data_IF_961213707126
#
_entry.id   IF_961213707126
#
_cell.length_a   1.000
_cell.length_b   1.000
_cell.length_c   1.000
_cell.angle_alpha   90.00
_cell.angle_beta   90.00
_cell.angle_gamma   90.00
#
_symmetry.space_group_name_H-M   'P 1'
#
loop_
_entity.id
_entity.type
_entity.pdbx_description
1 polymer ?
#
# COMPACT_ATOMS: atom_id res chain seq x y z
N UNK A 1 11.46 8.54 -14.80
CA UNK A 1 11.62 7.27 -14.59
C UNK A 1 11.41 6.59 -13.12
N UNK A 2 11.21 7.51 -12.16
CA UNK A 2 10.62 7.35 -10.98
C UNK A 2 9.34 7.14 -10.75
N UNK A 3 8.63 7.98 -11.61
CA UNK A 3 6.90 7.88 -11.98
C UNK A 3 6.90 6.28 -12.15
N UNK A 4 7.03 6.04 -13.40
CA UNK A 4 7.00 4.93 -14.10
C UNK A 4 7.05 3.76 -13.64
N UNK A 5 8.04 3.86 -12.42
CA UNK A 5 8.13 2.74 -11.46
C UNK A 5 7.48 2.70 -10.07
N UNK A 6 7.07 3.74 -10.06
CA UNK A 6 5.50 3.71 -9.19
C UNK A 6 4.02 3.35 -9.58
N UNK A 7 3.90 3.60 -10.55
CA UNK A 7 2.47 2.87 -11.48
C UNK A 7 3.07 1.73 -11.71
N UNK A 8 4.14 0.98 -12.12
CA UNK A 8 3.95 -0.56 -12.46
C UNK A 8 4.44 -1.08 -10.70
N UNK A 9 4.64 -0.53 -9.70
CA UNK A 9 4.47 -1.19 -8.32
C UNK A 9 3.20 -0.87 -7.98
N UNK A 10 2.68 -0.05 -7.99
CA UNK A 10 0.93 0.28 -7.74
C UNK A 10 0.58 -1.01 -8.46
N UNK A 11 0.53 -1.31 -9.63
CA UNK A 11 -0.49 -2.31 -10.18
C UNK A 11 0.12 -3.62 -10.25
N UNK A 12 1.46 -3.64 -9.95
CA UNK A 12 1.38 -5.02 -9.40
C UNK A 12 1.01 -5.09 -7.88
N UNK A 13 0.85 -4.16 -7.13
CA UNK A 13 0.08 -4.21 -5.44
C UNK A 13 -1.06 -4.61 -6.07
N UNK A 14 -1.90 -3.98 -6.51
CA UNK A 14 -3.30 -4.16 -6.78
C UNK A 14 -3.52 -5.42 -7.59
N UNK A 15 -2.77 -6.05 -8.67
CA UNK A 15 -2.82 -7.39 -9.57
C UNK A 15 -2.51 -8.57 -8.53
N UNK A 16 -1.11 -8.31 -7.64
CA UNK A 16 -0.86 -9.51 -6.35
C UNK A 16 -2.13 -9.86 -5.74
N UNK A 17 -2.52 -8.62 -5.14
CA UNK A 17 -3.45 -8.45 -3.94
C UNK A 17 -4.79 -9.73 -4.90
N UNK A 18 -5.45 -9.06 -5.95
CA UNK A 18 -6.54 -10.03 -6.56
C UNK A 18 -5.92 -11.25 -7.06
N UNK A 19 -4.96 -11.71 -7.03
CA UNK A 19 -4.58 -12.92 -7.47
C UNK A 19 -4.16 -14.05 -5.96
N UNK A 20 -4.54 -13.50 -5.35
CA UNK A 20 -4.30 -13.86 -3.70
C UNK A 20 -2.61 -14.09 -3.46
N UNK A 21 -1.66 -13.57 -3.92
CA UNK A 21 -0.07 -13.72 -4.12
C UNK A 21 0.46 -12.73 -2.84
N UNK A 22 -0.36 -12.91 -1.72
CA UNK A 22 -0.04 -12.20 -0.34
C UNK A 22 1.23 -11.87 -0.52
N UNK A 23 2.40 -12.67 -0.40
CA UNK A 23 4.40 -12.49 -0.08
C UNK A 23 4.45 -11.22 -1.10
N UNK A 24 4.16 -11.81 -2.37
CA UNK A 24 4.32 -10.38 -3.78
C UNK A 24 3.82 -9.06 -3.37
N UNK A 25 2.42 -9.48 -2.83
CA UNK A 25 1.64 -8.00 -2.52
C UNK A 25 2.58 -7.51 -1.53
N UNK A 26 3.15 -8.09 0.35
CA UNK A 26 3.32 -7.27 0.80
C UNK A 26 4.81 -6.83 0.39
N UNK A 27 5.75 -7.36 -0.20
CA UNK A 27 7.00 -6.99 -0.40
C UNK A 27 6.83 -5.68 -1.53
N UNK A 28 5.90 -5.65 -2.16
CA UNK A 28 5.71 -4.64 -3.06
C UNK A 28 5.07 -3.47 -2.36
N UNK A 29 4.19 -3.87 -1.36
CA UNK A 29 3.81 -2.57 -0.21
C UNK A 29 5.10 -2.15 0.43
N UNK A 30 5.86 -2.79 0.63
CA UNK A 30 6.82 -2.01 1.37
C UNK A 30 7.33 -1.36 0.84
N UNK A 31 7.99 -1.96 -0.50
CA UNK A 31 9.03 -1.35 -1.26
C UNK A 31 8.70 0.22 -1.51
N UNK A 32 7.31 0.02 -1.85
CA UNK A 32 6.48 1.28 -2.32
C UNK A 32 6.32 2.12 -1.28
N UNK A 33 5.87 2.30 -0.36
CA UNK A 33 5.85 2.85 1.28
C UNK A 33 7.11 3.40 1.19
N UNK A 34 7.86 3.11 1.47
CA UNK A 34 9.29 3.40 1.66
C UNK A 34 10.06 4.45 0.52
N UNK A 35 9.74 4.58 -0.62
CA UNK A 35 10.46 4.94 -1.90
C UNK A 35 8.89 5.72 -2.57
N UNK A 36 7.95 6.17 -2.53
CA UNK A 36 7.05 6.75 -3.09
C UNK A 36 5.89 7.61 -2.28
N UNK A 37 5.91 6.73 -0.85
CA UNK A 37 5.25 7.57 -0.01
C UNK A 37 3.89 6.52 0.24
N UNK A 38 3.19 6.60 1.48
CA UNK A 38 2.38 5.11 1.31
C UNK A 38 0.83 6.31 1.35
N UNK A 39 0.64 7.13 1.30
CA UNK A 39 -0.77 7.96 0.93
C UNK A 39 -1.55 7.40 -0.87
N UNK A 40 -0.57 7.07 -1.35
CA UNK A 40 -1.41 6.28 -2.82
C UNK A 40 -1.64 5.08 -2.45
N UNK A 41 -1.07 4.30 -1.44
CA UNK A 41 -1.86 3.04 -1.04
C UNK A 41 -3.37 3.13 -0.23
N UNK A 42 -3.65 3.76 0.36
CA UNK A 42 -4.56 4.40 0.74
C UNK A 42 -6.02 3.99 -0.36
N UNK A 43 -6.34 4.83 -1.17
CA UNK A 43 -6.80 4.49 -2.42
C UNK A 43 -7.30 3.34 -2.80
N UNK A 44 -5.70 2.89 -3.51
CA UNK A 44 -5.96 1.21 -3.83
C UNK A 44 -6.18 -0.04 -2.96
N UNK A 45 -6.31 0.45 -1.48
CA UNK A 45 -7.13 -0.25 -0.50
C UNK A 45 -8.88 -0.43 -0.26
N UNK A 46 -8.97 0.91 -0.41
CA UNK A 46 -10.75 0.98 -0.77
C UNK A 46 -11.06 0.68 -2.40
N UNK A 47 -10.31 0.89 -3.41
CA UNK A 47 -10.66 -0.22 -4.57
C UNK A 47 -10.27 -1.82 -4.28
N UNK A 48 -9.84 -2.09 -3.46
CA UNK A 48 -9.61 -3.78 -3.28
C UNK A 48 -10.73 -3.91 -2.10
N UNK A 49 -11.12 -3.17 -1.20
CA UNK A 49 -12.12 -3.33 -0.36
C UNK A 49 -13.78 -3.33 -1.09
N UNK A 50 -13.62 -2.74 -2.43
CA UNK A 50 -15.10 -2.30 -3.23
C UNK A 50 -15.20 -4.24 -3.75
N UNK A 51 -13.98 -4.55 -4.34
CA UNK A 51 -14.11 -5.54 -5.34
C UNK A 51 -14.42 -6.73 -4.28
N UNK A 52 -13.66 -6.70 -3.09
CA UNK A 52 -14.63 -7.94 -2.46
C UNK A 52 -15.85 -7.99 -1.79
N UNK A 53 -16.39 -6.36 -1.70
CA UNK A 53 -17.60 -5.83 -1.48
C UNK A 53 -17.56 -5.89 -0.01
N UNK A 54 -16.17 -5.85 0.79
CA UNK A 54 -16.21 -5.52 2.07
C UNK A 54 -16.74 -3.89 2.61
N UNK A 55 -17.19 -3.04 1.93
CA UNK A 55 -17.96 -1.83 2.33
C UNK A 55 -19.18 -2.14 2.92
N UNK A 56 -20.02 -3.21 2.60
CA UNK A 56 -21.01 -3.52 3.59
C UNK A 56 -20.87 -4.10 4.43
N UNK A 57 -19.71 -4.59 5.09
CA UNK A 57 -19.43 -5.16 6.33
C UNK A 57 -18.11 -4.11 7.32
N UNK A 58 -16.87 -4.24 6.50
CA UNK A 58 -15.92 -3.66 7.32
C UNK A 58 -14.55 -3.36 6.43
N UNK A 59 -14.71 -2.25 6.23
CA UNK A 59 -13.54 -2.03 5.07
C UNK A 59 -12.10 -2.38 5.66
N UNK A 60 -11.76 -3.49 6.19
CA UNK A 60 -10.74 -3.85 6.37
C UNK A 60 -9.26 -3.39 5.52
N UNK A 61 -9.12 -3.58 4.38
CA UNK A 61 -7.93 -3.41 3.75
C UNK A 61 -7.67 -1.58 3.80
N UNK A 62 -8.60 -0.94 3.93
CA UNK A 62 -8.69 0.61 3.94
C UNK A 62 -8.13 0.72 5.01
N UNK A 63 -8.64 0.28 6.33
CA UNK A 63 -8.53 0.06 8.05
C UNK A 63 -7.14 0.31 7.70
N UNK A 64 -6.42 -0.96 7.49
CA UNK A 64 -5.23 -1.51 7.39
C UNK A 64 -4.09 -0.42 6.71
N UNK A 65 -4.78 0.37 5.65
CA UNK A 65 -3.78 0.96 4.60
C UNK A 65 -3.97 2.64 5.83
N UNK A 66 -4.57 2.75 6.26
CA UNK A 66 -4.77 4.10 7.19
C UNK A 66 -3.53 4.20 8.00
N UNK A 67 -3.66 3.04 8.94
CA UNK A 67 -2.44 2.63 9.74
C UNK A 67 -1.58 2.57 9.31
N UNK A 68 -1.43 2.06 8.68
CA UNK A 68 0.07 1.77 8.13
C UNK A 68 0.86 2.94 7.49
N UNK A 69 0.07 3.47 6.61
CA UNK A 69 0.09 5.37 6.18
C UNK A 69 0.87 5.97 7.93
N UNK A 70 0.09 5.85 8.52
CA UNK A 70 0.22 6.52 10.11
C UNK A 70 1.93 5.86 10.35
N UNK A 71 1.99 4.96 10.35
CA UNK A 71 3.14 4.54 10.65
C UNK A 71 4.35 4.06 9.97
N UNK A 72 4.10 4.25 8.62
CA UNK A 72 5.17 4.36 7.69
C UNK A 72 6.06 6.10 7.74
N UNK A 73 4.62 6.89 7.79
CA UNK A 73 5.10 8.31 7.91
C UNK A 73 5.39 8.82 9.04
N UNK A 74 5.55 8.36 10.85
CA UNK A 74 5.73 7.93 11.52
C UNK A 74 7.40 7.82 11.88
N UNK A 75 7.83 6.65 10.88
CA UNK A 75 8.97 5.97 10.73
C UNK A 75 9.57 6.45 10.14
N UNK A 76 9.32 6.88 8.82
CA UNK A 76 10.38 7.55 7.96
C UNK A 76 11.37 8.98 8.21
N UNK A 77 10.95 9.75 9.09
CA UNK A 77 12.18 10.82 9.91
C UNK A 77 12.43 10.61 10.50
N UNK A 78 12.85 9.31 11.13
CA UNK A 78 13.16 8.64 12.43
C UNK A 78 14.41 7.95 11.33
N UNK A 79 14.21 7.01 10.64
CA UNK A 79 14.77 6.12 9.49
C UNK A 79 16.00 6.75 9.05
N UNK A 80 15.19 8.63 8.33
CA UNK A 80 16.73 9.25 7.45
C UNK A 80 17.02 9.79 8.84
N UNK A 81 16.69 10.54 9.78
CA UNK A 81 17.77 10.91 11.22
C UNK A 81 18.80 10.15 11.49
N UNK A 82 18.98 8.65 11.48
CA UNK A 82 19.96 7.79 11.54
C UNK A 82 21.18 7.70 10.69
N UNK A 83 21.46 8.97 9.81
CA UNK A 83 22.52 9.10 8.54
C UNK A 83 23.17 10.44 9.50
#
# INVERSE_FOLDING_TARGET
MRFLTAIVLYLTILFSFMQQWLLLTVLAVLIFSFRYGAVALIPLAFLVDGYFGNFYSLPLTSMVAVWWYLVVEYLKPKLVNFR
#
